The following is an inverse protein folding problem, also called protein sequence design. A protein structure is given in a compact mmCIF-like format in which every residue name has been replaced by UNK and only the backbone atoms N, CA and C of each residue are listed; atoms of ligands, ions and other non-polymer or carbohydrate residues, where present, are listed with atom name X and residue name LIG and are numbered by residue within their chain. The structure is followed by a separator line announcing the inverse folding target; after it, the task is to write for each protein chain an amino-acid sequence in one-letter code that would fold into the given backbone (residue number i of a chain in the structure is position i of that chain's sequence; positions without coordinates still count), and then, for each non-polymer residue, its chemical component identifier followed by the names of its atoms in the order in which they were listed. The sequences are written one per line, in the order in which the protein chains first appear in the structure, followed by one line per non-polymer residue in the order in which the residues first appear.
data_IF_191916611089
#
_entry.id   IF_191916611089
#
_cell.length_a   1.000
_cell.length_b   1.000
_cell.length_c   1.000
_cell.angle_alpha   90.00
_cell.angle_beta   90.00
_cell.angle_gamma   90.00
#
_symmetry.space_group_name_H-M   'P 1'
#
loop_
_entity.id
_entity.type
_entity.pdbx_description
1 polymer ?
#
# COMPACT_ATOMS: atom_id res chain seq x y z
N UNK A 1 4.15 22.58 24.04
CA UNK A 1 3.12 22.81 24.69
C UNK A 1 3.51 20.77 24.95
N UNK A 2 3.61 20.75 26.51
CA UNK A 2 3.52 19.36 26.82
C UNK A 2 2.66 18.79 27.38
N UNK A 3 2.30 18.16 27.16
CA UNK A 3 1.13 17.01 27.18
C UNK A 3 1.68 16.17 28.63
N UNK A 4 1.47 16.26 29.68
CA UNK A 4 0.94 15.55 30.78
C UNK A 4 0.79 14.50 30.58
N UNK A 5 1.20 13.22 30.80
CA UNK A 5 0.53 12.03 31.42
C UNK A 5 -0.52 11.98 32.86
N UNK A 6 -1.93 11.84 33.19
CA UNK A 6 -2.46 11.40 33.73
C UNK A 6 -2.27 10.19 34.46
N UNK A 7 -1.12 9.40 35.65
CA UNK A 7 -1.02 8.59 35.82
C UNK A 7 -2.43 8.12 37.22
N UNK A 8 -2.87 8.01 37.34
CA UNK A 8 -3.95 6.99 38.71
C UNK A 8 -3.69 6.27 39.65
N UNK A 9 -2.70 6.17 40.02
CA UNK A 9 -2.48 5.22 41.02
C UNK A 9 -2.89 5.01 42.21
N UNK A 10 -3.81 4.05 42.90
CA UNK A 10 -4.26 4.28 43.62
C UNK A 10 -3.39 3.02 44.71
N UNK A 11 -2.93 3.93 46.37
CA UNK A 11 -2.40 3.01 47.46
C UNK A 11 -3.16 2.29 47.67
N UNK A 12 -2.96 1.13 47.89
CA UNK A 12 -3.10 -0.27 49.09
C UNK A 12 -2.09 -0.36 50.48
N UNK A 13 -2.58 0.11 51.56
CA UNK A 13 -2.54 0.01 52.72
C UNK A 13 -2.08 -1.40 53.09
N UNK A 14 -0.86 -2.21 53.75
CA UNK A 14 -0.43 -3.42 54.19
C UNK A 14 -0.95 -3.66 55.53
N UNK A 15 -2.13 -4.34 55.98
CA UNK A 15 -2.11 -4.81 57.30
C UNK A 15 -1.74 -6.15 57.28
N UNK A 16 -1.35 -7.13 58.02
CA UNK A 16 -0.81 -8.26 58.17
C UNK A 16 -1.77 -9.11 58.82
N UNK A 17 -2.32 -10.30 58.63
CA UNK A 17 -2.87 -11.28 59.69
C UNK A 17 -2.91 -12.93 58.98
N UNK A 18 -2.00 -13.61 59.11
CA UNK A 18 -2.68 -15.77 58.17
C UNK A 18 -3.45 -15.95 58.66
N UNK A 19 -3.42 -16.85 57.66
CA UNK A 19 -4.94 -17.78 57.32
C UNK A 19 -4.68 -18.11 55.56
N UNK A 20 -4.71 -19.05 55.81
CA UNK A 20 -4.72 -19.93 54.73
C UNK A 20 -6.26 -19.86 53.82
N UNK A 21 -6.29 -19.26 52.85
CA UNK A 21 -7.60 -19.64 51.92
C UNK A 21 -7.67 -19.81 50.87
N UNK A 22 -7.33 -21.11 50.22
CA UNK A 22 -7.47 -20.98 49.11
C UNK A 22 -8.60 -20.55 48.21
N UNK A 23 -8.31 -19.36 47.55
CA UNK A 23 -9.25 -18.40 46.37
C UNK A 23 -8.45 -18.68 45.41
N UNK A 24 -9.08 -18.93 44.34
CA UNK A 24 -8.30 -18.69 42.61
C UNK A 24 -9.24 -17.87 42.31
N UNK A 25 -8.82 -16.62 42.55
CA UNK A 25 -9.13 -15.37 41.95
C UNK A 25 -7.90 -14.59 41.01
N UNK A 26 -8.13 -15.07 39.59
CA UNK A 26 -7.92 -13.95 38.41
C UNK A 26 -7.45 -12.87 38.02
N UNK A 27 -6.64 -13.23 37.02
CA UNK A 27 -6.11 -12.00 36.26
C UNK A 27 -4.53 -11.33 36.75
N UNK A 28 -3.39 -12.25 35.97
CA UNK A 28 -2.83 -11.34 35.57
C UNK A 28 -3.44 -10.72 34.27
N UNK A 29 -3.36 -9.31 35.01
CA UNK A 29 -3.20 -8.27 33.39
C UNK A 29 -2.18 -8.54 32.73
N UNK A 30 -2.43 -9.93 31.92
CA UNK A 30 -1.60 -9.56 30.55
C UNK A 30 -2.24 -8.09 29.47
N UNK A 31 -1.23 -7.55 29.28
CA UNK A 31 -1.45 -6.39 28.81
C UNK A 31 -1.80 -7.41 27.35
N UNK A 32 -3.04 -7.22 26.99
CA UNK A 32 -3.34 -8.42 25.76
C UNK A 32 -2.73 -7.30 24.64
N UNK A 33 -2.13 -7.35 23.84
CA UNK A 33 -1.46 -7.06 22.53
C UNK A 33 -2.11 -6.26 22.08
N UNK A 34 -2.51 -4.66 22.61
CA UNK A 34 -3.54 -4.11 21.52
C UNK A 34 -3.59 -4.05 20.31
N UNK A 35 -4.44 -4.73 19.26
CA UNK A 35 -3.90 -4.66 18.10
C UNK A 35 -4.46 -3.20 17.53
N UNK A 36 -3.58 -2.51 17.05
CA UNK A 36 -4.11 -1.15 16.21
C UNK A 36 -3.33 -1.04 14.86
N UNK A 37 -4.45 -0.10 14.15
CA UNK A 37 -3.85 -0.04 12.85
C UNK A 37 -4.44 2.03 13.04
N UNK A 38 -3.48 2.52 12.08
CA UNK A 38 -3.41 4.00 11.98
C UNK A 38 -3.66 4.22 10.42
N UNK A 39 -4.80 5.44 10.58
CA UNK A 39 -5.45 5.21 8.94
C UNK A 39 -4.20 6.24 8.31
N UNK A 40 -4.53 5.81 6.86
CA UNK A 40 -3.28 7.12 6.12
C UNK A 40 -3.84 7.88 5.73
N UNK A 41 -2.89 8.44 5.09
CA UNK A 41 -3.11 9.83 4.62
C UNK A 41 -4.05 10.17 3.50
N UNK A 42 -5.36 11.39 3.66
CA UNK A 42 -6.34 11.99 3.23
C UNK A 42 -7.75 10.88 3.86
N UNK A 43 -7.05 9.78 4.86
CA UNK A 43 -8.21 9.22 5.79
C UNK A 43 -9.23 7.81 5.14
N UNK A 44 -9.82 7.60 5.54
CA UNK A 44 -10.32 6.05 5.03
C UNK A 44 -12.18 6.07 5.34
N UNK A 45 -12.49 5.56 3.76
CA UNK A 45 -14.04 5.13 4.46
C UNK A 45 -13.88 3.83 5.37
N UNK A 46 -15.53 3.64 5.98
CA UNK A 46 -15.72 2.51 6.65
C UNK A 46 -16.89 2.03 6.06
N UNK A 47 -16.44 0.51 6.61
CA UNK A 47 -17.02 -0.80 5.53
C UNK A 47 -18.28 -1.11 6.55
N UNK A 48 -19.36 -1.95 6.14
CA UNK A 48 -19.90 -2.65 7.19
C UNK A 48 -19.45 -4.20 6.64
N UNK A 49 -20.34 -5.21 7.24
CA UNK A 49 -19.80 -6.67 7.19
C UNK A 49 -19.90 -7.59 5.51
N UNK A 50 -20.71 -6.60 4.81
CA UNK A 50 -20.73 -7.02 3.39
C UNK A 50 -19.80 -6.46 2.38
N UNK A 51 -18.86 -5.38 2.90
CA UNK A 51 -17.81 -4.59 2.19
C UNK A 51 -18.51 -3.55 1.49
N UNK A 52 -19.89 -3.37 1.60
CA UNK A 52 -20.25 -1.84 1.58
C UNK A 52 -19.66 -0.65 2.02
N UNK A 53 -19.43 0.62 1.97
CA UNK A 53 -19.72 1.87 2.66
C UNK A 53 -20.60 2.02 3.61
N UNK A 54 -20.13 2.50 4.39
CA UNK A 54 -21.23 2.88 5.41
C UNK A 54 -21.47 4.49 4.77
N UNK A 55 -22.76 4.73 4.88
CA UNK A 55 -23.02 6.50 4.60
C UNK A 55 -23.84 6.37 6.02
N UNK A 56 -23.87 8.19 6.50
CA UNK A 56 -24.73 8.81 7.42
C UNK A 56 -26.27 9.01 6.41
N UNK A 57 -26.97 9.52 7.82
CA UNK A 57 -28.41 9.91 7.51
C UNK A 57 -28.44 10.76 6.11
N UNK A 58 -27.12 11.72 5.85
CA UNK A 58 -27.44 12.71 4.59
C UNK A 58 -26.49 11.94 3.62
N UNK A 59 -26.49 10.65 3.64
CA UNK A 59 -25.66 9.60 2.39
C UNK A 59 -24.10 10.01 2.19
N UNK A 60 -23.51 10.64 3.35
CA UNK A 60 -22.23 11.15 3.23
C UNK A 60 -21.69 9.65 3.88
N UNK A 61 -20.77 9.26 2.99
CA UNK A 61 -19.87 8.64 3.40
C UNK A 61 -19.23 8.83 4.98
N UNK A 62 -19.39 7.65 5.41
CA UNK A 62 -18.15 7.82 7.48
C UNK A 62 -16.96 7.54 6.57
N UNK A 63 -15.76 8.46 7.51
CA UNK A 63 -14.49 8.64 7.08
C UNK A 63 -13.56 8.98 8.11
N UNK A 64 -13.04 8.02 8.53
CA UNK A 64 -11.88 7.94 9.64
C UNK A 64 -10.53 9.05 9.27
N UNK A 65 -10.60 9.79 9.81
CA UNK A 65 -9.77 10.67 9.63
C UNK A 65 -8.25 10.39 9.87
N UNK A 66 -7.01 10.96 8.60
CA UNK A 66 -5.75 10.86 8.52
C UNK A 66 -5.02 10.79 10.32
N UNK A 67 -4.42 9.61 10.38
CA UNK A 67 -3.46 9.40 12.06
C UNK A 67 -4.83 9.06 12.61
N UNK A 68 -5.76 8.55 12.16
CA UNK A 68 -6.71 8.34 13.41
C UNK A 68 -6.12 6.70 13.88
N UNK A 69 -6.09 6.38 15.23
CA UNK A 69 -5.45 4.90 15.57
C UNK A 69 -7.02 4.40 15.92
N UNK A 70 -7.23 3.27 15.62
CA UNK A 70 -8.30 2.47 16.06
C UNK A 70 -7.67 0.69 16.46
N UNK A 71 -8.42 0.43 17.47
CA UNK A 71 -8.24 -0.88 17.93
C UNK A 71 -9.16 -1.73 16.17
N UNK A 72 -8.12 -3.07 16.20
CA UNK A 72 -8.79 -4.25 15.37
C UNK A 72 -9.01 -5.51 16.39
N UNK A 73 -9.74 -6.21 15.54
CA UNK A 73 -10.22 -7.49 16.32
C UNK A 73 -10.32 -8.47 15.48
N UNK A 74 -9.28 -9.59 15.50
CA UNK A 74 -9.40 -10.81 15.09
C UNK A 74 -8.48 -10.82 13.81
N UNK A 75 -8.84 -11.32 13.46
CA UNK A 75 -7.79 -11.82 11.75
C UNK A 75 -8.92 -11.32 10.43
N UNK A 76 -8.26 -10.29 9.60
CA UNK A 76 -8.82 -9.54 8.50
C UNK A 76 -9.96 -10.19 7.74
N UNK A 77 -11.35 -9.79 7.41
CA UNK A 77 -12.06 -10.60 6.92
C UNK A 77 -11.75 -10.34 5.12
N UNK A 78 -12.08 -11.81 4.18
CA UNK A 78 -11.75 -11.00 2.88
C UNK A 78 -13.62 -11.05 1.96
N UNK A 79 -13.39 -9.82 1.94
CA UNK A 79 -15.06 -8.80 1.50
C UNK A 79 -15.36 -9.06 0.32
N UNK A 80 -16.27 -8.90 -0.33
CA UNK A 80 -16.67 -8.20 -1.32
C UNK A 80 -16.16 -6.85 -1.49
N UNK A 81 -15.48 -6.27 -2.29
CA UNK A 81 -14.85 -5.05 -2.27
C UNK A 81 -15.62 -4.18 -3.91
N UNK A 82 -16.24 -3.06 -4.14
CA UNK A 82 -16.47 -2.28 -5.84
C UNK A 82 -17.22 -3.83 -6.61
N UNK A 83 -18.20 -4.33 -5.56
CA UNK A 83 -19.21 -4.92 -6.90
C UNK A 83 -18.72 -6.46 -7.18
N UNK A 84 -18.02 -6.49 -7.30
CA UNK A 84 -17.20 -7.96 -7.94
C UNK A 84 -15.71 -8.55 -7.72
N UNK A 85 -14.96 -7.24 -6.68
CA UNK A 85 -13.57 -7.67 -6.42
C UNK A 85 -13.75 -7.82 -4.89
N UNK A 86 -12.42 -8.88 -4.42
CA UNK A 86 -12.63 -9.06 -3.13
C UNK A 86 -11.25 -8.23 -2.85
N UNK A 87 -11.00 -7.70 -1.74
CA UNK A 87 -10.19 -7.32 -0.69
C UNK A 87 -10.58 -7.66 0.87
N UNK A 88 -9.56 -7.83 1.79
CA UNK A 88 -9.38 -7.92 3.05
C UNK A 88 -9.47 -6.61 3.67
N UNK A 89 -10.19 -6.94 4.98
CA UNK A 89 -10.92 -5.79 5.68
C UNK A 89 -10.50 -6.00 7.22
N UNK A 90 -10.10 -4.75 8.03
CA UNK A 90 -9.86 -5.29 9.29
C UNK A 90 -10.89 -4.76 9.93
N UNK A 91 -11.58 -5.49 10.76
CA UNK A 91 -12.47 -5.38 11.62
C UNK A 91 -12.59 -4.42 12.69
N UNK A 92 -12.94 -3.32 12.91
CA UNK A 92 -12.72 -2.40 13.65
C UNK A 92 -13.99 -1.67 15.13
N UNK A 93 -14.51 -3.00 15.01
CA UNK A 93 -15.97 -2.95 16.57
C UNK A 93 -16.38 -2.41 15.47
N UNK A 94 -17.91 -2.94 15.97
CA UNK A 94 -19.60 -2.76 15.94
C UNK A 94 -19.72 -2.74 14.68
N UNK A 95 -19.70 -4.09 14.09
CA UNK A 95 -19.95 -4.45 12.41
C UNK A 95 -19.32 -3.67 11.86
N UNK A 96 -17.88 -2.11 11.94
CA UNK A 96 -17.62 -1.66 11.19
C UNK A 96 -15.89 -2.31 10.57
N UNK A 97 -15.35 -2.13 9.40
CA UNK A 97 -14.32 -2.12 8.93
C UNK A 97 -13.76 -1.58 8.12
N UNK A 98 -12.59 -1.50 7.93
CA UNK A 98 -11.30 -0.71 7.09
C UNK A 98 -11.29 -1.34 6.29
N UNK A 99 -10.62 -1.22 4.74
CA UNK A 99 -10.35 -1.55 3.73
C UNK A 99 -8.55 -1.70 3.79
N UNK A 100 -7.86 -2.94 4.43
CA UNK A 100 -6.85 -2.33 4.44
C UNK A 100 -5.56 -1.92 3.16
N UNK A 101 -5.79 -1.68 2.47
CA UNK A 101 -5.59 -0.19 1.53
C UNK A 101 -5.17 1.01 2.54
N UNK A 102 -5.98 1.16 3.15
CA UNK A 102 -5.93 2.34 4.35
C UNK A 102 -5.42 2.18 5.49
N UNK A 103 -4.34 1.25 5.74
CA UNK A 103 -3.87 0.96 6.66
C UNK A 103 -2.30 1.46 6.50
N UNK A 104 -1.79 2.52 7.29
CA UNK A 104 -0.61 2.78 6.85
C UNK A 104 0.57 2.26 8.46
N UNK A 105 -0.44 2.32 9.43
CA UNK A 105 0.74 1.35 10.53
C UNK A 105 0.04 0.22 10.82
N UNK A 106 0.30 -1.10 11.43
CA UNK A 106 -0.40 -1.54 12.24
C UNK A 106 0.80 -2.61 13.20
N UNK A 107 0.11 -1.92 14.58
CA UNK A 107 0.90 -2.45 15.81
C UNK A 107 1.95 -1.46 15.59
N UNK A 108 1.81 -0.34 15.42
CA UNK A 108 2.67 0.94 15.28
C UNK A 108 3.94 0.77 14.11
N UNK A 109 3.87 -0.23 13.55
CA UNK A 109 4.95 -0.65 12.38
C UNK A 109 4.64 -0.11 11.03
N UNK A 110 5.12 0.30 10.40
CA UNK A 110 4.82 0.81 9.15
C UNK A 110 4.29 -0.27 8.27
N UNK A 111 3.22 -0.44 7.37
CA UNK A 111 2.98 -1.56 6.12
C UNK A 111 3.33 -1.90 5.01
N UNK A 112 3.10 -2.88 4.25
CA UNK A 112 3.01 -3.09 2.85
C UNK A 112 1.70 -3.61 2.41
N UNK A 113 0.97 -2.80 1.62
CA UNK A 113 -0.41 -3.25 1.15
C UNK A 113 -0.50 -3.98 0.32
N UNK A 114 -0.53 -5.31 0.01
CA UNK A 114 -0.64 -6.48 -0.82
C UNK A 114 -1.75 -6.25 -2.03
N UNK A 115 -1.16 -5.63 -3.32
CA UNK A 115 -2.47 -5.24 -4.14
C UNK A 115 -3.36 -6.58 -5.36
N UNK A 116 -2.05 -7.56 -5.17
CA UNK A 116 -2.51 -8.64 -6.19
C UNK A 116 -2.18 -9.81 -5.18
N UNK A 117 -2.83 -10.74 -5.11
CA UNK A 117 -2.30 -12.39 -3.94
C UNK A 117 -1.20 -12.44 -4.04
N UNK A 118 -0.42 -12.60 -3.26
CA UNK A 118 0.77 -13.04 -3.34
C UNK A 118 1.51 -14.32 -2.42
N UNK A 119 2.64 -14.75 -2.13
CA UNK A 119 3.40 -16.00 -1.76
C UNK A 119 4.17 -15.24 -0.78
N UNK A 120 4.36 -16.12 0.61
CA UNK A 120 5.78 -15.21 1.39
C UNK A 120 6.70 -16.57 1.05
N UNK A 121 8.16 -15.75 0.65
CA UNK A 121 9.09 -16.49 -0.16
C UNK A 121 10.36 -16.53 0.89
N UNK A 122 10.83 -17.34 0.94
CA UNK A 122 12.26 -17.61 1.75
C UNK A 122 13.70 -16.74 1.02
N UNK A 123 14.96 -16.71 1.80
CA UNK A 123 16.04 -16.43 1.20
C UNK A 123 16.62 -16.57 -0.14
N UNK A 124 16.27 -17.92 -0.86
CA UNK A 124 16.26 -18.38 -1.88
C UNK A 124 15.51 -18.11 -2.82
N UNK A 125 14.75 -17.40 -2.80
CA UNK A 125 13.32 -17.49 -3.80
C UNK A 125 12.14 -18.33 -3.53
N UNK A 126 12.18 -19.66 -2.45
CA UNK A 126 10.77 -20.59 -2.71
C UNK A 126 9.91 -20.53 -1.71
N UNK A 127 8.63 -20.32 -2.20
CA UNK A 127 7.97 -20.22 -1.11
C UNK A 127 7.83 -21.53 0.04
N UNK A 128 7.77 -20.15 0.98
CA UNK A 128 7.98 -20.73 2.89
C UNK A 128 6.49 -21.72 3.35
N UNK A 129 5.11 -21.35 2.58
CA UNK A 129 4.64 -22.61 2.43
C UNK A 129 3.64 -22.34 1.31
N UNK A 130 3.45 -23.55 0.76
CA UNK A 130 2.88 -23.61 -0.34
C UNK A 130 1.37 -23.07 -0.90
N UNK A 131 0.60 -23.19 0.46
CA UNK A 131 -0.83 -22.81 0.32
C UNK A 131 -1.12 -21.49 1.11
N UNK A 132 -0.11 -20.68 1.78
CA UNK A 132 -0.22 -19.84 2.12
C UNK A 132 -0.21 -18.62 1.33
N UNK A 133 -1.56 -18.49 0.85
CA UNK A 133 -2.19 -17.09 -0.22
C UNK A 133 -2.28 -15.74 0.82
N UNK A 134 -1.28 -14.99 0.65
CA UNK A 134 -1.28 -13.33 1.37
C UNK A 134 -2.59 -12.22 0.14
N UNK A 135 -3.83 -12.73 0.94
CA UNK A 135 -5.10 -11.98 -0.43
C UNK A 135 -4.80 -10.67 -0.13
N UNK A 136 -5.06 -10.38 -1.51
CA UNK A 136 -5.54 -8.85 -2.16
C UNK A 136 -5.80 -7.83 -0.87
N UNK A 137 -5.12 -6.59 -0.34
CA UNK A 137 -5.77 -5.68 0.39
C UNK A 137 -5.56 -6.01 1.73
N UNK A 138 -4.55 -7.39 2.58
CA UNK A 138 -3.48 -7.15 3.46
C UNK A 138 -2.94 -6.12 3.71
N UNK A 139 -2.64 -6.16 4.78
CA UNK A 139 -1.42 -5.06 5.15
C UNK A 139 -0.77 -5.54 6.27
N UNK A 140 0.72 -5.63 6.18
CA UNK A 140 1.83 -6.96 6.58
C UNK A 140 3.06 -5.58 6.57
N UNK A 141 3.36 -5.79 8.41
CA UNK A 141 4.87 -5.16 8.54
C UNK A 141 5.82 -5.23 7.74
N UNK A 142 6.78 -4.41 7.67
CA UNK A 142 7.93 -4.41 7.23
C UNK A 142 8.99 -4.60 7.72
N UNK A 143 9.97 -5.13 7.95
CA UNK A 143 11.09 -5.20 9.22
C UNK A 143 12.34 -3.89 8.86
N UNK A 144 12.66 -3.60 7.32
CA UNK A 144 13.31 -2.85 6.58
C UNK A 144 13.23 -1.12 7.15
N UNK A 145 14.73 -0.42 7.86
CA UNK A 145 14.28 0.98 7.66
C UNK A 145 13.38 1.70 6.86
N UNK A 146 12.41 2.55 6.66
CA UNK A 146 12.32 3.80 6.19
C UNK A 146 13.26 4.48 5.68
N UNK A 147 13.22 4.88 4.39
CA UNK A 147 14.16 6.15 4.23
C UNK A 147 13.51 6.93 3.17
N UNK A 148 14.07 8.18 3.91
CA UNK A 148 13.29 9.36 3.12
C UNK A 148 14.41 10.01 2.50
N UNK A 149 14.62 10.88 1.12
CA UNK A 149 15.13 11.38 0.36
C UNK A 149 14.62 12.57 0.04
N UNK A 150 14.98 13.82 -0.42
CA UNK A 150 14.53 15.17 -0.85
C UNK A 150 14.65 14.49 -2.56
N UNK A 151 13.26 14.61 -3.23
CA UNK A 151 13.10 14.45 -4.74
C UNK A 151 13.99 15.48 -5.73
N UNK A 152 14.88 14.41 -6.14
CA UNK A 152 16.05 15.08 -7.84
C UNK A 152 15.78 13.86 -8.51
N UNK A 153 14.76 14.58 -9.82
CA UNK A 153 14.24 13.51 -10.53
C UNK A 153 15.95 12.72 -11.00
N UNK A 154 17.05 12.89 -10.75
CA UNK A 154 18.29 12.10 -11.21
C UNK A 154 18.27 10.65 -9.82
N UNK A 155 17.77 10.94 -8.90
CA UNK A 155 17.78 9.75 -8.01
C UNK A 155 17.27 9.17 -6.65
N UNK A 156 15.73 9.15 -7.94
CA UNK A 156 14.80 8.33 -7.49
C UNK A 156 15.14 7.08 -7.18
N UNK A 157 14.77 6.41 -5.96
CA UNK A 157 14.45 5.16 -5.34
C UNK A 157 13.46 4.09 -6.12
N UNK A 158 14.10 3.27 -6.90
CA UNK A 158 13.45 1.89 -7.82
C UNK A 158 11.72 2.01 -7.03
N UNK A 159 11.33 2.06 -5.92
CA UNK A 159 10.33 1.90 -5.55
C UNK A 159 9.91 2.81 -4.17
N UNK A 160 9.09 3.74 -4.55
CA UNK A 160 8.66 4.89 -3.46
C UNK A 160 7.32 5.46 -3.65
N UNK A 161 7.22 6.78 -2.33
CA UNK A 161 6.12 7.18 -2.68
C UNK A 161 6.16 8.93 -2.52
N UNK A 162 5.55 9.71 -2.59
CA UNK A 162 5.64 10.77 -2.35
C UNK A 162 5.19 11.01 -0.88
N UNK A 163 6.04 11.67 -0.08
CA UNK A 163 5.74 12.78 1.30
C UNK A 163 5.22 14.19 0.90
N UNK A 164 4.58 14.49 0.55
CA UNK A 164 3.89 15.89 0.47
C UNK A 164 3.91 16.64 1.86
N UNK A 165 4.79 17.02 1.57
CA UNK A 165 4.66 18.15 3.33
C UNK A 165 4.59 19.75 2.51
N UNK A 166 3.47 19.81 2.56
CA UNK A 166 3.42 21.59 2.33
C UNK A 166 4.11 22.35 3.51
N UNK A 167 4.89 23.27 3.08
CA UNK A 167 5.31 24.40 3.62
C UNK A 167 4.22 25.64 3.56
N UNK A 168 3.89 26.25 4.53
CA UNK A 168 3.59 27.70 4.36
C UNK A 168 4.83 28.54 4.67
N UNK A 169 5.21 29.69 4.14
CA UNK A 169 5.98 30.33 4.18
C UNK A 169 5.19 31.76 4.13
N UNK A 170 5.80 32.90 4.87
CA UNK A 170 4.74 33.89 5.25
C UNK A 170 5.00 34.80 4.29
N UNK A 171 5.54 34.61 2.78
CA UNK A 171 5.34 35.36 1.41
C UNK A 171 4.80 34.61 0.77
N UNK A 172 3.64 33.51 1.09
CA UNK A 172 2.73 32.83 -0.08
C UNK A 172 2.65 31.99 -1.22
N UNK A 173 4.32 31.80 -1.03
CA UNK A 173 4.85 31.05 -2.30
C UNK A 173 4.36 29.64 -1.18
N UNK A 174 3.92 28.70 -2.48
CA UNK A 174 3.28 26.96 -1.81
C UNK A 174 4.79 26.68 -2.95
N UNK A 175 5.65 25.53 -2.25
CA UNK A 175 6.82 25.16 -2.50
C UNK A 175 6.58 24.02 -1.49
N UNK A 176 5.74 22.76 -2.48
CA UNK A 176 5.82 21.31 -2.31
C UNK A 176 7.36 20.61 -2.39
N UNK A 177 7.88 20.82 -1.55
CA UNK A 177 9.18 19.33 -1.02
C UNK A 177 8.80 18.60 -0.98
N UNK A 178 8.93 18.08 -2.12
CA UNK A 178 8.34 16.54 -2.06
C UNK A 178 9.33 15.59 -1.75
N UNK A 179 9.54 15.44 -0.43
CA UNK A 179 10.66 14.21 -0.26
C UNK A 179 9.80 12.72 -0.56
N UNK A 180 10.64 11.94 -0.77
CA UNK A 180 10.59 10.77 -1.74
C UNK A 180 10.74 9.55 -0.20
N UNK A 181 10.03 8.48 0.45
CA UNK A 181 10.28 7.88 1.03
C UNK A 181 10.45 6.32 0.12
N UNK A 182 10.76 5.44 0.81
CA UNK A 182 11.23 3.87 0.49
C UNK A 182 11.38 3.35 1.49
N UNK A 183 11.22 1.87 1.20
CA UNK A 183 11.73 0.75 2.00
C UNK A 183 12.82 0.22 1.14
N UNK A 184 13.51 -0.31 1.95
CA UNK A 184 14.61 -0.94 1.40
C UNK A 184 14.27 -2.51 0.94
N UNK A 185 14.21 -3.08 -0.58
CA UNK A 185 14.47 -4.14 -1.15
C UNK A 185 15.69 -4.74 -1.30
N UNK A 186 15.22 -5.91 -1.12
CA UNK A 186 16.26 -7.30 -1.16
C UNK A 186 16.01 -7.88 -2.88
N UNK A 187 17.16 -8.28 -3.43
CA UNK A 187 16.91 -8.73 -4.99
C UNK A 187 17.38 -10.67 -4.61
N UNK A 188 16.53 -11.00 -5.14
CA UNK A 188 16.34 -12.72 -4.84
C UNK A 188 16.34 -13.14 -6.33
N UNK A 189 17.50 -13.81 -6.93
CA UNK A 189 16.93 -14.43 -7.84
C UNK A 189 16.50 -13.62 -9.41
N UNK A 190 17.16 -12.37 -9.23
CA UNK A 190 16.71 -11.04 -10.33
C UNK A 190 15.47 -10.11 -10.06
N UNK A 191 15.00 -10.78 -8.99
CA UNK A 191 13.38 -10.03 -8.80
C UNK A 191 13.66 -9.49 -7.68
N UNK A 192 12.69 -8.46 -7.02
CA UNK A 192 12.60 -7.15 -5.78
C UNK A 192 11.79 -8.14 -4.93
N UNK A 193 12.30 -7.78 -3.67
CA UNK A 193 11.38 -8.49 -2.66
C UNK A 193 11.62 -7.12 -1.27
N UNK A 194 10.30 -7.12 -0.57
CA UNK A 194 10.51 -6.44 0.74
C UNK A 194 10.66 -8.16 1.79
N UNK A 195 11.30 -7.11 3.08
CA UNK A 195 11.34 -8.52 3.63
C UNK A 195 10.23 -8.20 4.64
N UNK A 196 9.88 -9.27 5.52
CA UNK A 196 8.67 -8.54 6.77
C UNK A 196 8.86 -9.86 7.87
N UNK A 197 9.85 -10.39 7.88
CA UNK A 197 10.50 -10.90 9.21
C UNK A 197 11.66 -12.19 8.97
N UNK A 198 12.21 -12.62 9.80
CA UNK A 198 13.61 -13.56 9.25
C UNK A 198 13.33 -14.49 8.34
N UNK A 199 14.37 -14.45 7.61
CA UNK A 199 13.92 -15.30 6.66
C UNK A 199 12.46 -15.47 5.30
N UNK A 200 11.57 -14.15 5.73
CA UNK A 200 10.79 -14.18 4.85
C UNK A 200 10.47 -13.08 4.05
N UNK A 201 9.94 -13.10 3.15
CA UNK A 201 10.51 -12.20 1.88
C UNK A 201 8.56 -12.21 1.20
N UNK A 202 8.17 -10.66 0.74
CA UNK A 202 7.42 -10.84 -0.20
C UNK A 202 7.74 -9.72 -1.71
N UNK A 203 7.07 -10.45 -2.59
CA UNK A 203 7.30 -9.71 -4.09
C UNK A 203 7.33 -8.45 -4.18
N UNK A 204 8.14 -7.27 -4.42
CA UNK A 204 7.65 -6.17 -4.53
C UNK A 204 6.60 -5.77 -5.70
N UNK A 205 6.46 -6.56 -6.61
CA UNK A 205 5.70 -6.55 -7.90
C UNK A 205 4.41 -6.16 -7.58
N UNK A 206 3.90 -6.78 -6.43
CA UNK A 206 2.32 -7.00 -5.51
C UNK A 206 2.37 -6.35 -4.98
N UNK A 207 3.29 -5.29 -4.29
CA UNK A 207 2.84 -4.28 -3.09
C UNK A 207 2.38 -3.40 -3.88
N UNK A 208 0.99 -2.47 -3.91
CA UNK A 208 0.54 -1.33 -3.95
C UNK A 208 0.33 0.11 -3.75
N UNK A 209 0.56 -0.44 -1.97
CA UNK A 209 0.70 0.74 -1.08
C UNK A 209 1.74 0.50 -0.33
N UNK A 210 2.60 1.46 0.08
CA UNK A 210 3.68 1.10 1.34
C UNK A 210 2.82 2.29 2.90
N UNK A 211 2.67 2.02 3.99
CA UNK A 211 2.32 3.14 4.48
C UNK A 211 0.58 4.03 4.46
N UNK A 212 0.05 2.98 3.39
CA UNK A 212 -0.94 3.53 3.02
C UNK A 212 -1.07 4.81 1.63
N UNK A 213 0.20 4.56 1.47
CA UNK A 213 0.51 5.68 0.44
C UNK A 213 0.82 4.69 -0.84
N UNK A 214 0.08 5.86 -2.09
CA UNK A 214 0.29 4.64 -3.25
C UNK A 214 1.99 4.59 -3.84
N UNK A 215 2.26 3.27 -4.00
CA UNK A 215 3.48 3.04 -4.41
C UNK A 215 3.52 3.59 -5.92
N UNK A 216 4.68 4.17 -6.32
CA UNK A 216 5.63 4.54 -7.46
C UNK A 216 7.04 4.17 -7.91
N UNK A 217 7.26 3.42 -8.77
CA UNK A 217 7.99 2.86 -9.89
C UNK A 217 9.15 3.52 -10.97
N UNK A 218 10.60 3.45 -10.81
CA UNK A 218 10.87 4.60 -11.63
C UNK A 218 10.97 4.06 -13.27
N UNK A 219 10.66 2.29 -13.12
CA UNK A 219 10.61 1.84 -14.23
C UNK A 219 9.66 0.82 -13.94
N UNK A 220 8.98 -0.27 -14.87
CA UNK A 220 8.38 -1.17 -15.05
C UNK A 220 7.99 -2.29 -15.89
N UNK A 221 7.74 -3.71 -16.11
CA UNK A 221 7.14 -4.08 -17.03
C UNK A 221 5.91 -4.36 -17.46
N UNK A 222 5.29 -4.09 -18.26
CA UNK A 222 4.51 -4.09 -19.30
C UNK A 222 4.08 -5.75 -20.21
N UNK A 223 2.96 -6.15 -20.54
CA UNK A 223 2.93 -7.15 -21.70
C UNK A 223 1.67 -6.54 -22.40
N UNK A 224 2.19 -6.46 -23.27
CA UNK A 224 1.17 -6.26 -25.21
C UNK A 224 -0.01 -7.07 -25.17
N UNK A 225 -0.80 -6.37 -24.88
CA UNK A 225 -1.92 -7.12 -25.81
C UNK A 225 -2.07 -6.92 -27.17
N UNK A 226 -3.88 -7.20 -27.62
CA UNK A 226 -3.79 -7.08 -29.28
C UNK A 226 -3.55 -5.59 -29.66
N UNK A 227 -2.94 -5.32 -30.93
CA UNK A 227 -2.87 -3.73 -31.12
C UNK A 227 -4.45 -3.30 -31.28
N UNK A 228 -5.11 -2.47 -31.07
CA UNK A 228 -6.23 -1.76 -31.02
C UNK A 228 -6.38 -1.08 -32.39
N UNK A 229 -5.66 -1.46 -33.29
CA UNK A 229 -6.02 -0.86 -35.24
C UNK A 229 -6.10 -1.80 -35.88
N UNK A 230 -6.82 -1.58 -36.77
CA UNK A 230 -7.22 -2.65 -37.61
C UNK A 230 -6.33 -3.60 -38.51
N UNK A 231 -5.15 -2.82 -38.56
CA UNK A 231 -3.92 -3.32 -39.99
C UNK A 231 -2.95 -4.06 -38.21
N UNK A 232 -3.37 -4.21 -37.36
CA UNK A 232 -2.54 -5.21 -36.54
C UNK A 232 -1.59 -4.47 -35.46
N UNK A 233 -1.12 -3.24 -35.91
CA UNK A 233 0.09 -2.86 -35.92
C UNK A 233 0.30 -1.97 -34.65
N UNK A 234 0.88 -1.62 -34.08
CA UNK A 234 1.22 -0.92 -32.90
C UNK A 234 2.07 0.31 -32.96
N UNK A 235 1.65 1.74 -33.25
CA UNK A 235 1.81 2.78 -33.84
C UNK A 235 2.14 3.25 -32.35
N UNK A 236 2.93 4.02 -32.49
CA UNK A 236 4.01 4.69 -31.14
C UNK A 236 3.16 6.19 -31.42
N UNK A 237 3.26 6.43 -30.14
CA UNK A 237 2.83 7.66 -29.27
C UNK A 237 3.93 9.03 -28.93
N UNK A 238 3.57 10.00 -28.83
CA UNK A 238 4.61 11.15 -28.60
C UNK A 238 3.57 11.79 -27.09
N UNK A 239 4.71 12.57 -26.88
CA UNK A 239 4.20 12.61 -24.95
C UNK A 239 2.77 13.40 -25.16
N UNK A 240 2.16 13.88 -26.17
CA UNK A 240 0.99 14.66 -25.85
C UNK A 240 -0.29 13.29 -26.70
N UNK A 241 0.35 12.13 -26.70
CA UNK A 241 -0.17 11.06 -27.12
C UNK A 241 -0.83 11.04 -27.95
N UNK A 242 -0.74 11.89 -29.46
CA UNK A 242 -0.52 11.71 -30.57
C UNK A 242 0.31 10.65 -31.32
N UNK A 243 -0.13 10.01 -32.54
CA UNK A 243 0.04 9.04 -33.28
C UNK A 243 1.32 9.85 -34.38
N UNK A 244 2.29 8.50 -33.95
CA UNK A 244 3.34 9.40 -34.83
C UNK A 244 3.45 7.99 -36.16
N UNK A 245 4.23 8.11 -37.06
CA UNK A 245 4.71 7.37 -38.41
C UNK A 245 5.57 6.09 -37.90
N UNK A 246 5.78 5.85 -36.74
CA UNK A 246 6.84 5.03 -36.50
C UNK A 246 5.95 3.61 -35.38
N UNK A 247 6.17 2.67 -36.28
CA UNK A 247 5.70 1.68 -35.81
C UNK A 247 6.35 0.57 -35.04
N UNK A 248 6.05 0.02 -33.98
CA UNK A 248 6.58 -0.43 -32.35
C UNK A 248 6.65 -1.99 -32.98
N UNK A 249 7.97 -3.05 -33.08
CA UNK A 249 7.83 -3.98 -33.76
C UNK A 249 7.54 -5.19 -32.44
N UNK A 250 6.45 -4.92 -31.70
CA UNK A 250 5.70 -5.75 -30.94
C UNK A 250 4.67 -6.85 -31.37
N UNK A 251 4.97 -8.08 -30.62
CA UNK A 251 3.31 -8.83 -30.67
C UNK A 251 2.91 -9.20 -29.36
N UNK A 252 1.83 -9.90 -29.72
CA UNK A 252 0.90 -9.87 -28.37
C UNK A 252 2.06 -10.84 -27.40
N UNK A 253 1.81 -10.48 -25.87
CA UNK A 253 2.19 -11.38 -24.82
C UNK A 253 3.67 -10.60 -25.04
N UNK A 254 3.83 -10.09 -25.65
CA UNK A 254 5.44 -9.42 -25.31
C UNK A 254 5.48 -8.21 -23.94
N UNK A 255 6.69 -8.55 -23.73
CA UNK A 255 7.15 -8.20 -22.32
C UNK A 255 7.60 -6.52 -22.66
N UNK A 256 7.27 -5.51 -22.57
CA UNK A 256 8.15 -3.97 -22.50
C UNK A 256 8.47 -3.46 -21.40
N UNK A 257 9.42 -3.12 -20.93
CA UNK A 257 9.84 -2.43 -19.88
C UNK A 257 9.81 -0.68 -20.24
N UNK A 258 8.67 -0.09 -19.29
CA UNK A 258 8.07 1.55 -19.80
C UNK A 258 8.99 2.17 -18.25
N UNK A 259 9.12 3.34 -18.47
CA UNK A 259 9.65 4.17 -16.90
C UNK A 259 9.06 5.48 -17.26
N UNK A 260 7.65 6.26 -17.76
CA UNK A 260 6.40 7.09 -17.44
C UNK A 260 5.42 6.42 -17.95
N UNK A 261 4.61 7.67 -17.30
CA UNK A 261 2.82 7.35 -17.61
C UNK A 261 2.32 8.43 -18.05
N UNK A 262 1.57 9.13 -18.54
CA UNK A 262 -0.01 10.17 -18.55
C UNK A 262 -0.98 9.75 -18.84
N UNK A 263 -1.72 10.68 -18.54
CA UNK A 263 -3.21 10.22 -19.31
C UNK A 263 -3.51 11.17 -19.56
N UNK A 264 -4.61 11.47 -20.72
CA UNK A 264 -4.94 12.19 -21.15
C UNK A 264 -6.26 11.96 -22.24
N UNK A 265 -7.64 12.53 -22.16
CA UNK A 265 -8.63 12.41 -22.54
C UNK A 265 -8.95 11.23 -22.28
N UNK A 266 -8.81 10.50 -21.14
CA UNK A 266 -9.47 9.44 -20.47
C UNK A 266 -8.46 8.20 -21.23
N UNK A 267 -7.70 8.17 -22.06
CA UNK A 267 -6.67 7.13 -22.75
C UNK A 267 -5.57 7.43 -21.74
N UNK A 268 -4.56 6.32 -21.57
CA UNK A 268 -3.29 6.59 -21.41
C UNK A 268 -2.10 6.14 -21.86
N UNK A 269 -0.84 6.64 -21.79
CA UNK A 269 0.13 6.73 -22.60
C UNK A 269 1.30 6.01 -21.33
N UNK A 270 2.45 5.32 -22.23
CA UNK A 270 3.60 4.23 -21.24
C UNK A 270 4.67 4.63 -21.77
N UNK A 271 5.48 5.41 -21.54
CA UNK A 271 6.84 5.68 -21.97
C UNK A 271 7.52 4.61 -22.68
N UNK A 272 8.25 4.41 -23.29
CA UNK A 272 9.40 2.92 -23.61
C UNK A 272 10.67 3.42 -22.70
N UNK A 273 10.81 2.44 -22.09
CA UNK A 273 12.38 3.33 -21.42
C UNK A 273 13.40 3.44 -22.86
N UNK A 274 14.46 4.60 -22.20
CA UNK A 274 14.90 5.11 -23.06
C UNK A 274 14.95 5.66 -24.12
N UNK A 275 13.51 5.90 -24.91
CA UNK A 275 13.27 6.76 -25.59
C UNK A 275 11.98 7.72 -25.83
N UNK A 276 11.80 8.67 -26.46
CA UNK A 276 10.73 9.51 -26.30
C UNK A 276 9.10 8.95 -27.10
N UNK A 277 9.08 7.48 -26.97
CA UNK A 277 7.80 6.86 -27.55
C UNK A 277 7.05 6.12 -26.71
N UNK A 278 5.49 6.65 -26.68
CA UNK A 278 4.76 5.93 -26.08
C UNK A 278 3.87 4.91 -26.55
N UNK A 279 3.49 3.85 -25.91
CA UNK A 279 2.81 2.72 -25.93
C UNK A 279 1.05 2.90 -25.52
N UNK A 280 0.10 3.11 -26.37
CA UNK A 280 -1.00 3.21 -26.10
C UNK A 280 -2.02 2.30 -25.28
N UNK A 281 -2.08 2.43 -24.31
CA UNK A 281 -2.70 1.95 -22.75
C UNK A 281 -3.64 0.76 -23.41
N UNK A 282 -4.86 1.02 -24.11
CA UNK A 282 -5.78 0.28 -24.67
C UNK A 282 -4.90 -1.09 -25.46
N UNK A 283 -3.63 -0.93 -25.72
CA UNK A 283 -2.59 -2.04 -26.69
C UNK A 283 -2.23 -2.53 -25.57
N UNK A 284 -2.08 -2.23 -24.02
CA UNK A 284 -1.35 -2.89 -23.11
C UNK A 284 -2.56 -4.09 -22.14
N UNK A 285 -2.26 -5.44 -22.05
CA UNK A 285 -3.06 -6.41 -21.88
C UNK A 285 -2.89 -6.55 -20.22
N UNK A 286 -1.34 -6.21 -19.24
CA UNK A 286 -1.64 -6.57 -18.19
C UNK A 286 -0.33 -4.68 -17.89
N UNK A 287 -0.68 -3.98 -17.28
CA UNK A 287 -0.41 -3.20 -16.42
C UNK A 287 0.55 -3.17 -15.42
N UNK A 288 1.57 -2.68 -14.72
CA UNK A 288 2.27 -2.77 -13.95
C UNK A 288 1.09 -2.34 -12.43
N UNK A 289 1.27 -2.80 -11.22
CA UNK A 289 0.65 -2.39 -10.23
C UNK A 289 1.10 -0.98 -9.44
N UNK A 290 2.08 -0.54 -10.07
CA UNK A 290 2.54 0.48 -9.17
C UNK A 290 2.49 1.77 -10.23
N UNK A 291 2.28 2.69 -9.82
CA UNK A 291 2.44 3.85 -10.95
C UNK A 291 3.53 3.98 -11.07
N UNK A 292 3.76 5.26 -12.58
CA UNK A 292 5.05 5.32 -12.82
C UNK A 292 4.62 6.93 -12.87
N UNK A 293 5.87 7.38 -12.58
CA UNK A 293 5.39 9.23 -13.23
C UNK A 293 5.23 9.58 -14.58
N UNK A 294 4.82 10.86 -14.16
CA UNK A 294 4.14 11.70 -15.88
C UNK A 294 5.65 11.67 -16.69
#
# INVERSE_FOLDING_TARGET
MKFKRLVIGTTFLIAACSGIIVSIQTANHVHAVQNTITIRSRGAKVYNKNGNAIVDARDKNIVLKEGTVAEYYGEPKYMVWRGHKKASFYNIGGNRYLLGYNVASLNDKGTLSIYRDSYIYDKTGKRVEKNTVLRKGTAINYVDKLNEKIETEKNLPKFYYYNMAIQRTHEGMLWVKYSVLSVKYHIINGKEYYKIANNKYIRATNIGYINGRQLFTTEATVTMGKATTKDGKYYARNMNGKITKTILPYKPGQKVVVDRSFQHSSKSFWRIKGTNYYIFGPDIKKFPIQALRR
#
